data_IF_711462553717
#
_entry.id   IF_711462553717
#
_cell.length_a   1.000
_cell.length_b   1.000
_cell.length_c   1.000
_cell.angle_alpha   90.00
_cell.angle_beta   90.00
_cell.angle_gamma   90.00
#
_symmetry.space_group_name_H-M   'P 1'
#
loop_
_entity.id
_entity.type
_entity.pdbx_description
1 polymer ?
#
# COMPACT_ATOMS: atom_id res chain seq x y z
N UNK A 1 -29.57 3.36 -7.66
CA UNK A 1 -30.81 4.69 -8.12
C UNK A 1 -32.09 4.53 -7.47
N UNK A 2 -32.21 3.37 -8.16
CA UNK A 2 -33.60 2.73 -8.39
C UNK A 2 -34.44 2.27 -6.61
N UNK A 3 -33.36 2.26 -5.79
CA UNK A 3 -33.33 2.17 -4.66
C UNK A 3 -33.81 3.26 -3.23
N UNK A 4 -32.66 3.73 -4.25
CA UNK A 4 -32.53 5.45 -3.16
C UNK A 4 -34.55 6.38 -3.35
N UNK A 5 -34.72 5.79 -5.02
CA UNK A 5 -35.51 6.52 -5.18
C UNK A 5 -37.21 6.04 -4.35
N UNK A 6 -36.84 4.46 -3.94
CA UNK A 6 -38.14 3.88 -2.58
C UNK A 6 -37.36 4.48 -1.42
N UNK A 7 -36.91 5.59 -1.10
CA UNK A 7 -36.25 6.12 0.07
C UNK A 7 -35.24 4.86 0.90
N UNK A 8 -34.78 3.98 0.02
CA UNK A 8 -33.74 3.11 1.09
C UNK A 8 -32.12 4.06 0.93
N UNK A 9 -31.32 3.58 1.73
CA UNK A 9 -30.16 4.37 2.12
C UNK A 9 -28.88 3.47 1.73
N UNK A 10 -27.97 4.15 1.41
CA UNK A 10 -26.71 3.82 2.20
C UNK A 10 -26.06 3.71 2.90
N UNK A 11 -25.31 3.38 3.74
CA UNK A 11 -24.52 3.69 4.41
C UNK A 11 -23.19 3.47 4.70
N UNK A 12 -21.86 3.73 5.27
CA UNK A 12 -20.51 3.43 5.07
C UNK A 12 -20.25 2.68 6.22
N UNK A 13 -19.07 1.96 5.51
CA UNK A 13 -18.64 0.63 6.44
C UNK A 13 -18.37 1.28 8.27
N UNK A 14 -18.09 2.11 8.22
CA UNK A 14 -17.75 3.04 9.38
C UNK A 14 -19.19 2.96 10.16
N UNK A 15 -19.98 3.64 9.64
CA UNK A 15 -21.57 3.89 9.89
C UNK A 15 -21.84 2.58 10.76
N UNK A 16 -22.02 1.65 9.60
CA UNK A 16 -22.52 0.11 9.78
C UNK A 16 -21.80 -0.68 10.89
N UNK A 17 -20.58 -0.20 11.41
CA UNK A 17 -19.79 -1.04 12.23
C UNK A 17 -20.03 -0.08 13.78
N UNK A 18 -20.34 1.02 14.07
CA UNK A 18 -20.65 1.92 14.92
C UNK A 18 -22.35 1.61 15.16
N UNK A 19 -22.76 1.28 14.06
CA UNK A 19 -24.35 0.61 14.51
C UNK A 19 -24.76 -0.92 14.35
N UNK A 20 -23.54 -1.54 14.81
CA UNK A 20 -23.26 -3.14 14.65
C UNK A 20 -24.25 -4.06 13.38
N UNK A 21 -24.23 -2.80 12.57
CA UNK A 21 -25.38 -3.13 11.22
C UNK A 21 -24.87 -4.36 10.30
N UNK A 22 -25.19 -5.20 9.74
CA UNK A 22 -24.47 -6.66 9.55
C UNK A 22 -25.21 -6.42 7.96
N UNK A 23 -24.02 -6.77 6.78
CA UNK A 23 -24.89 -6.51 5.42
C UNK A 23 -25.75 -7.93 4.93
N UNK A 24 -26.14 -8.57 5.68
CA UNK A 24 -27.25 -9.69 5.56
C UNK A 24 -28.72 -9.07 5.34
N UNK A 25 -29.23 -8.76 4.42
CA UNK A 25 -30.54 -8.32 3.96
C UNK A 25 -31.71 -7.95 4.72
N UNK A 26 -31.70 -6.76 4.36
CA UNK A 26 -33.28 -5.95 5.06
C UNK A 26 -32.51 -5.13 6.64
N UNK A 27 -31.31 -4.93 7.09
CA UNK A 27 -30.85 -4.56 7.91
C UNK A 27 -31.48 -2.87 7.93
N UNK A 28 -32.21 -2.75 8.88
CA UNK A 28 -33.18 -1.03 9.08
C UNK A 28 -32.13 -0.64 9.91
N UNK A 29 -31.83 0.79 10.13
CA UNK A 29 -30.82 1.55 11.23
C UNK A 29 -32.29 2.51 11.52
N UNK A 30 -32.37 3.17 12.76
CA UNK A 30 -33.01 4.07 12.94
C UNK A 30 -32.98 5.09 13.61
N UNK A 31 -32.99 6.66 12.41
CA UNK A 31 -32.06 7.83 12.57
C UNK A 31 -33.24 8.70 12.93
N UNK A 32 -32.50 10.03 13.77
CA UNK A 32 -33.17 10.39 14.65
C UNK A 32 -33.58 11.90 13.28
N UNK A 33 -34.87 12.15 13.09
CA UNK A 33 -35.39 13.21 12.04
C UNK A 33 -36.08 14.21 12.65
N UNK A 34 -36.75 15.27 12.24
CA UNK A 34 -37.45 16.34 12.70
C UNK A 34 -39.15 15.70 12.96
N UNK A 35 -39.41 14.51 12.41
CA UNK A 35 -40.64 14.06 13.26
C UNK A 35 -40.24 13.07 13.62
N UNK A 36 -39.07 12.67 14.56
CA UNK A 36 -38.53 11.84 15.44
C UNK A 36 -37.95 10.59 15.16
N UNK A 37 -37.88 9.83 15.71
CA UNK A 37 -36.87 8.52 15.20
C UNK A 37 -37.40 7.84 14.40
N UNK A 38 -37.11 7.36 13.27
CA UNK A 38 -37.60 7.00 12.19
C UNK A 38 -37.01 5.64 11.41
N UNK A 39 -37.45 4.74 10.83
CA UNK A 39 -36.53 3.33 10.82
C UNK A 39 -36.16 3.39 8.94
N UNK A 40 -35.39 3.52 8.66
CA UNK A 40 -34.66 3.80 7.11
C UNK A 40 -34.22 2.12 6.98
N UNK A 41 -34.34 1.03 5.73
CA UNK A 41 -33.95 -0.02 4.75
C UNK A 41 -32.77 0.32 4.47
N UNK A 42 -31.92 -0.61 4.47
CA UNK A 42 -30.32 0.06 4.11
C UNK A 42 -29.87 -1.12 2.44
N UNK A 43 -30.27 -0.03 1.79
CA UNK A 43 -29.78 -0.99 0.36
C UNK A 43 -28.94 -1.51 0.35
N UNK A 44 -27.54 -0.80 0.95
CA UNK A 44 -26.32 -0.99 0.48
C UNK A 44 -25.02 -0.74 1.60
N UNK A 45 -23.88 -1.18 2.10
CA UNK A 45 -22.94 -0.61 2.38
C UNK A 45 -21.79 -0.61 2.02
N UNK A 46 -21.24 0.68 1.80
CA UNK A 46 -20.47 1.34 0.76
C UNK A 46 -19.08 1.85 1.71
N UNK A 47 -17.71 1.74 0.89
CA UNK A 47 -16.71 1.86 1.44
C UNK A 47 -16.47 3.38 1.66
N UNK A 48 -16.22 3.93 2.65
CA UNK A 48 -15.93 5.42 3.18
C UNK A 48 -13.93 5.63 3.42
N UNK A 49 -13.46 6.36 2.61
CA UNK A 49 -11.98 6.59 2.81
C UNK A 49 -12.16 8.21 3.68
N UNK A 50 -13.22 8.91 3.95
CA UNK A 50 -13.36 10.04 4.22
C UNK A 50 -12.84 9.79 6.07
N UNK A 51 -12.00 11.08 6.24
CA UNK A 51 -11.87 10.85 7.99
C UNK A 51 -12.98 11.31 8.55
N UNK A 52 -14.22 11.37 9.49
CA UNK A 52 -14.93 11.80 10.25
C UNK A 52 -16.26 11.34 11.00
N UNK A 53 -16.01 10.05 10.59
CA UNK A 53 -17.44 9.10 11.47
C UNK A 53 -17.99 8.34 10.20
N UNK A 54 -19.26 8.07 10.51
CA UNK A 54 -20.53 7.04 9.46
C UNK A 54 -20.90 8.00 8.40
N UNK A 55 -21.17 7.79 7.62
CA UNK A 55 -22.22 8.55 6.25
C UNK A 55 -23.29 7.93 6.02
N UNK A 56 -24.56 8.33 6.00
CA UNK A 56 -24.99 7.98 5.18
C UNK A 56 -25.80 8.68 3.75
N UNK A 57 -26.07 7.94 2.59
CA UNK A 57 -26.31 8.51 1.40
C UNK A 57 -27.75 8.33 1.25
N UNK A 58 -28.83 9.18 0.79
CA UNK A 58 -30.12 8.80 0.56
C UNK A 58 -30.70 10.07 -0.18
N UNK A 59 -32.01 9.84 -0.86
CA UNK A 59 -32.16 10.66 -2.34
C UNK A 59 -32.56 12.24 -1.51
N UNK A 60 -32.13 13.07 -2.67
CA UNK A 60 -32.58 14.47 -2.37
C UNK A 60 -33.75 14.59 -1.47
N UNK A 61 -34.98 13.73 -2.21
CA UNK A 61 -36.58 13.84 -1.70
C UNK A 61 -36.52 13.54 0.10
N UNK A 62 -35.61 12.50 0.37
CA UNK A 62 -35.69 11.78 1.49
C UNK A 62 -35.25 12.86 2.31
N UNK A 63 -33.89 13.55 1.80
CA UNK A 63 -32.96 14.09 3.10
C UNK A 63 -34.40 15.31 3.23
N UNK A 64 -35.04 15.89 1.81
CA UNK A 64 -36.00 17.43 2.20
C UNK A 64 -37.22 17.19 3.19
N UNK A 65 -37.53 15.71 3.08
CA UNK A 65 -39.08 15.11 3.40
C UNK A 65 -38.72 15.29 4.84
N UNK A 66 -37.22 14.71 5.69
CA UNK A 66 -37.41 13.93 7.14
C UNK A 66 -36.32 15.18 8.06
N UNK A 67 -34.94 15.70 7.00
CA UNK A 67 -34.58 16.54 7.88
C UNK A 67 -34.56 18.26 7.29
N UNK A 68 -35.94 18.21 6.49
CA UNK A 68 -35.60 19.94 5.55
C UNK A 68 -34.96 20.47 4.99
N UNK A 69 -33.54 19.78 4.36
CA UNK A 69 -32.68 19.76 4.02
C UNK A 69 -33.05 19.73 2.09
N UNK A 70 -32.71 21.17 1.82
CA UNK A 70 -32.96 20.84 0.59
C UNK A 70 -31.92 21.70 -0.18
N UNK A 71 -30.87 22.30 0.70
CA UNK A 71 -29.58 22.81 0.05
C UNK A 71 -28.67 21.92 -1.08
N UNK A 72 -28.62 22.62 -2.00
CA UNK A 72 -27.05 21.61 -2.53
C UNK A 72 -25.66 22.56 -2.04
N UNK A 73 -24.86 21.61 -1.62
CA UNK A 73 -23.22 22.07 -0.77
C UNK A 73 -22.55 21.61 -2.03
N UNK A 74 -22.72 20.68 -2.74
CA UNK A 74 -21.87 20.31 -3.92
C UNK A 74 -22.33 19.38 -4.76
N UNK A 75 -21.67 19.87 -5.95
CA UNK A 75 -22.10 19.13 -7.49
C UNK A 75 -20.96 18.55 -7.82
N UNK A 76 -21.27 17.50 -8.45
CA UNK A 76 -20.06 16.42 -9.24
C UNK A 76 -20.82 16.62 -10.57
N UNK A 77 -19.54 16.78 -11.80
CA UNK A 77 -19.88 16.57 -13.01
C UNK A 77 -19.21 15.51 -13.95
N UNK A 78 -19.70 14.68 -14.13
CA UNK A 78 -18.93 13.56 -14.76
C UNK A 78 -19.34 13.92 -16.69
N UNK A 79 -17.70 14.12 -17.10
CA UNK A 79 -17.60 13.96 -18.73
C UNK A 79 -17.31 13.20 -19.25
N UNK A 80 -18.16 12.78 -20.34
CA UNK A 80 -17.51 11.69 -21.51
C UNK A 80 -16.11 11.46 -21.66
N UNK A 81 -15.13 10.11 -21.54
CA UNK A 81 -13.88 10.43 -21.81
C UNK A 81 -13.49 11.09 -22.84
N UNK A 82 -13.96 11.65 -23.84
CA UNK A 82 -14.11 12.29 -25.17
C UNK A 82 -13.57 13.81 -25.20
N UNK A 83 -14.44 14.34 -23.94
CA UNK A 83 -14.48 15.80 -24.25
C UNK A 83 -13.09 16.36 -22.42
N UNK A 84 -12.34 16.84 -23.59
CA UNK A 84 -11.72 17.93 -22.52
C UNK A 84 -11.51 18.43 -21.21
N UNK A 85 -11.63 18.25 -20.09
CA UNK A 85 -12.13 19.37 -18.94
C UNK A 85 -11.62 20.43 -19.35
N UNK A 86 -10.78 20.98 -19.47
CA UNK A 86 -10.03 22.60 -19.67
C UNK A 86 -11.11 23.45 -20.11
N UNK A 87 -11.47 23.16 -21.44
CA UNK A 87 -12.78 23.80 -22.23
C UNK A 87 -13.78 24.04 -21.40
N UNK A 88 -14.50 22.72 -20.97
CA UNK A 88 -15.47 22.65 -19.68
C UNK A 88 -15.86 24.15 -18.86
N UNK A 89 -14.13 23.96 -17.96
CA UNK A 89 -13.98 24.52 -16.54
C UNK A 89 -14.63 25.90 -16.97
N UNK A 90 -13.81 26.45 -18.11
CA UNK A 90 -13.52 27.94 -18.20
C UNK A 90 -14.97 28.43 -18.81
N UNK A 91 -15.83 27.83 -20.04
CA UNK A 91 -17.48 27.71 -19.93
C UNK A 91 -18.18 27.86 -18.43
N UNK A 92 -17.85 27.39 -17.61
CA UNK A 92 -18.30 27.20 -16.55
C UNK A 92 -18.05 28.54 -15.61
N UNK A 93 -16.86 28.76 -15.47
CA UNK A 93 -16.44 29.80 -14.83
C UNK A 93 -17.09 30.87 -15.56
N UNK A 94 -17.35 31.59 -16.68
CA UNK A 94 -17.91 32.70 -17.29
C UNK A 94 -19.47 32.19 -17.29
N UNK A 95 -19.79 31.56 -16.63
CA UNK A 95 -21.49 31.21 -16.17
C UNK A 95 -21.38 31.74 -14.39
N UNK A 96 -20.19 31.50 -13.93
CA UNK A 96 -20.48 31.58 -12.27
C UNK A 96 -20.51 32.99 -12.16
N UNK A 97 -21.34 34.02 -11.12
CA UNK A 97 -21.36 35.31 -11.05
C UNK A 97 -20.14 35.67 -10.43
N UNK A 98 -19.27 36.94 -10.76
CA UNK A 98 -18.55 37.39 -9.28
C UNK A 98 -18.66 37.92 -8.32
N UNK A 99 -18.28 37.69 -7.72
CA UNK A 99 -18.46 37.51 -6.02
C UNK A 99 -19.23 36.20 -5.60
N UNK A 100 -19.96 35.37 -6.51
CA UNK A 100 -20.15 33.88 -5.60
C UNK A 100 -19.37 33.02 -4.63
N UNK A 101 -19.63 32.63 -4.19
CA UNK A 101 -18.96 31.76 -3.22
C UNK A 101 -18.49 30.12 -3.80
N UNK A 102 -19.10 30.03 -4.90
CA UNK A 102 -18.63 28.89 -5.70
C UNK A 102 -17.51 28.61 -6.42
N UNK A 103 -17.10 27.21 -5.75
CA UNK A 103 -15.53 26.72 -6.15
C UNK A 103 -15.74 25.74 -7.23
N UNK A 104 -15.33 26.46 -8.07
CA UNK A 104 -14.91 24.88 -9.70
C UNK A 104 -13.58 24.26 -8.85
N UNK A 105 -13.55 23.05 -9.17
CA UNK A 105 -12.37 22.21 -8.94
C UNK A 105 -12.38 21.31 -10.08
N UNK A 106 -11.21 20.66 -10.90
CA UNK A 106 -11.35 19.82 -11.34
C UNK A 106 -11.12 18.73 -10.64
N UNK A 107 -11.58 17.45 -10.96
CA UNK A 107 -11.07 15.83 -10.59
C UNK A 107 -9.99 15.31 -10.35
N UNK A 108 -9.19 15.65 -11.41
CA UNK A 108 -8.13 15.79 -11.41
C UNK A 108 -7.17 16.31 -10.63
N UNK A 109 -7.08 17.65 -9.85
CA UNK A 109 -6.67 18.54 -8.84
C UNK A 109 -6.94 17.61 -7.80
N UNK A 110 -8.00 17.49 -7.35
CA UNK A 110 -8.84 16.98 -6.08
C UNK A 110 -8.20 15.76 -5.89
N UNK A 111 -7.84 15.04 -7.10
CA UNK A 111 -7.54 13.22 -6.70
C UNK A 111 -5.81 14.05 -6.77
N UNK A 112 -4.52 15.00 -7.74
CA UNK A 112 -3.78 15.15 -7.21
C UNK A 112 -3.38 15.77 -5.64
N UNK A 113 -4.27 16.50 -5.32
CA UNK A 113 -3.89 17.10 -3.70
C UNK A 113 -4.46 15.92 -3.28
N UNK A 114 -4.85 15.15 -2.83
CA UNK A 114 -5.26 13.64 -2.16
C UNK A 114 -4.24 12.96 -1.99
N UNK A 115 -3.02 12.61 -3.30
CA UNK A 115 -2.25 11.77 -2.97
C UNK A 115 -0.98 12.38 -2.83
N UNK A 116 -1.09 13.84 -3.27
CA UNK A 116 0.05 15.03 -2.65
C UNK A 116 0.37 14.98 -0.79
N UNK A 117 -1.14 14.68 -0.17
CA UNK A 117 -1.09 14.73 1.44
C UNK A 117 -0.73 13.45 1.64
N UNK A 118 -1.16 12.33 0.89
CA UNK A 118 -0.45 10.54 1.00
C UNK A 118 0.72 10.74 1.20
N UNK A 119 1.74 11.04 0.49
CA UNK A 119 2.70 10.97 -0.45
C UNK A 119 3.26 11.50 0.38
N UNK A 120 2.82 13.10 1.08
CA UNK A 120 3.54 13.97 2.13
C UNK A 120 3.72 12.53 3.77
N UNK A 121 2.41 12.14 3.62
CA UNK A 121 2.12 11.24 4.67
C UNK A 121 3.41 9.76 5.07
N UNK A 122 3.69 9.37 3.53
CA UNK A 122 4.59 8.00 3.69
C UNK A 122 5.91 8.69 3.82
N UNK A 123 6.44 9.42 3.18
CA UNK A 123 8.01 10.26 3.26
C UNK A 123 8.31 9.53 4.57
N UNK A 124 7.61 9.56 5.67
CA UNK A 124 9.00 9.25 6.69
C UNK A 124 8.86 7.74 6.93
N UNK A 125 7.98 6.90 6.55
CA UNK A 125 8.07 5.43 6.29
C UNK A 125 9.03 5.21 5.43
N UNK A 126 8.88 5.68 4.13
CA UNK A 126 9.78 5.53 3.13
C UNK A 126 11.27 6.16 3.43
N UNK A 127 11.41 7.21 4.54
CA UNK A 127 12.73 7.45 5.04
C UNK A 127 13.17 6.27 6.00
N UNK A 128 12.51 5.33 7.11
CA UNK A 128 12.71 4.21 7.97
C UNK A 128 12.78 3.47 6.81
N UNK A 129 12.18 3.01 5.76
CA UNK A 129 12.09 1.43 4.84
C UNK A 129 13.74 1.86 4.56
N UNK A 130 14.11 2.92 3.82
CA UNK A 130 15.45 3.03 3.12
C UNK A 130 16.50 2.65 4.49
N UNK A 131 16.92 3.59 5.39
CA UNK A 131 17.46 3.26 6.81
C UNK A 131 17.35 1.28 7.02
N UNK A 132 16.20 1.02 7.08
CA UNK A 132 15.77 -0.53 7.61
C UNK A 132 16.75 -1.04 6.30
N UNK A 133 16.80 -0.99 5.34
CA UNK A 133 17.63 -1.79 4.42
C UNK A 133 18.93 -1.43 4.47
N UNK A 134 19.62 -0.33 4.71
CA UNK A 134 20.86 -0.06 4.72
C UNK A 134 21.51 -1.15 6.20
N UNK A 135 20.61 -1.06 6.81
CA UNK A 135 20.69 -1.93 8.55
C UNK A 135 20.94 -2.79 7.86
N UNK A 136 19.94 -3.74 7.03
CA UNK A 136 19.04 -5.29 6.29
C UNK A 136 20.80 -5.44 5.65
N UNK A 137 21.43 -4.80 4.72
CA UNK A 137 22.62 -5.13 4.14
C UNK A 137 23.53 -5.12 4.37
N UNK A 138 23.70 -4.27 5.37
CA UNK A 138 25.43 -4.34 6.07
C UNK A 138 25.01 -5.39 7.33
N UNK A 139 23.92 -6.23 7.79
CA UNK A 139 24.25 -7.16 8.33
C UNK A 139 24.19 -8.36 7.97
N UNK A 140 23.44 -8.58 6.27
CA UNK A 140 23.92 -9.57 5.21
C UNK A 140 25.55 -9.30 4.58
N UNK A 141 26.39 -8.35 4.49
CA UNK A 141 27.54 -7.98 4.51
C UNK A 141 28.28 -8.63 5.06
N UNK A 142 28.16 -8.14 6.79
CA UNK A 142 28.75 -8.89 7.91
C UNK A 142 28.75 -10.53 7.88
N UNK A 143 27.55 -11.12 8.32
CA UNK A 143 26.95 -12.26 8.21
C UNK A 143 28.46 -13.30 6.55
N UNK A 144 28.21 -12.88 5.26
CA UNK A 144 28.66 -13.37 4.38
C UNK A 144 30.27 -13.02 4.61
N UNK A 145 30.85 -12.27 5.33
CA UNK A 145 32.18 -12.13 5.59
C UNK A 145 32.84 -12.81 6.60
N UNK A 146 31.82 -12.78 7.86
CA UNK A 146 31.94 -13.86 8.76
C UNK A 146 32.42 -15.30 8.28
N UNK A 147 31.35 -15.97 7.44
CA UNK A 147 31.09 -17.23 6.31
C UNK A 147 32.47 -17.07 5.87
N UNK A 148 32.85 -16.07 5.14
CA UNK A 148 34.15 -16.49 4.15
C UNK A 148 35.49 -16.45 5.04
N UNK A 149 35.49 -15.85 6.34
CA UNK A 149 36.72 -15.85 7.16
C UNK A 149 36.80 -17.54 7.59
N UNK A 150 35.84 -18.12 8.11
CA UNK A 150 35.67 -19.69 8.53
C UNK A 150 36.00 -20.61 7.33
N UNK A 151 35.41 -20.55 6.29
CA UNK A 151 35.61 -21.40 4.66
C UNK A 151 36.97 -20.70 4.19
N UNK A 152 38.05 -19.80 4.71
CA UNK A 152 39.27 -19.12 4.42
C UNK A 152 40.30 -20.87 4.02
N UNK A 153 40.23 -21.79 4.94
CA UNK A 153 41.15 -22.94 4.52
C UNK A 153 40.33 -23.75 3.45
N UNK A 154 39.40 -23.87 3.17
CA UNK A 154 38.45 -24.66 2.27
C UNK A 154 38.35 -24.02 0.68
N UNK A 155 38.71 -22.70 1.27
CA UNK A 155 38.88 -21.80 0.10
C UNK A 155 40.37 -21.87 -1.01
N UNK A 156 41.27 -21.84 0.56
CA UNK A 156 42.65 -22.30 0.10
C UNK A 156 43.01 -23.82 -0.25
N UNK A 157 42.52 -24.96 0.10
CA UNK A 157 42.40 -26.38 -0.48
C UNK A 157 41.50 -26.54 -1.63
N UNK A 158 40.80 -25.92 -2.16
CA UNK A 158 40.40 -25.58 -3.58
C UNK A 158 41.29 -25.07 -4.44
N UNK A 159 41.58 -23.93 -3.95
CA UNK A 159 43.04 -23.33 -4.69
C UNK A 159 44.15 -24.14 -5.02
N UNK A 160 44.94 -24.58 -4.42
CA UNK A 160 45.83 -25.86 -4.35
C UNK A 160 45.38 -26.79 -5.11
N UNK A 161 44.46 -27.64 -5.39
CA UNK A 161 44.06 -28.30 -6.07
C UNK A 161 43.46 -27.43 -7.60
N UNK A 162 44.11 -26.32 -7.83
CA UNK A 162 43.97 -25.76 -9.06
C UNK A 162 42.52 -25.36 -9.42
N UNK A 163 41.66 -24.46 -8.40
CA UNK A 163 40.68 -23.97 -9.15
C UNK A 163 41.11 -22.68 -9.38
N UNK A 164 40.34 -21.89 -10.41
CA UNK A 164 41.01 -20.47 -10.24
C UNK A 164 39.70 -19.57 -10.02
N UNK A 165 40.55 -18.52 -9.44
CA UNK A 165 40.01 -17.19 -8.52
C UNK A 165 38.69 -16.69 -9.17
N UNK A 166 38.19 -16.84 -10.63
CA UNK A 166 37.05 -17.00 -11.00
C UNK A 166 35.89 -17.61 -10.75
N UNK A 167 36.50 -19.47 -10.60
CA UNK A 167 35.66 -19.90 -10.27
C UNK A 167 35.12 -19.77 -8.41
N UNK A 168 36.08 -19.40 -7.58
CA UNK A 168 35.36 -19.20 -6.50
C UNK A 168 34.75 -18.01 -6.40
N UNK A 169 34.57 -17.16 -7.15
CA UNK A 169 33.92 -16.15 -7.37
C UNK A 169 32.37 -16.46 -7.53
N UNK A 170 32.22 -17.09 -8.54
CA UNK A 170 31.09 -17.71 -9.08
C UNK A 170 30.54 -18.77 -8.28
N UNK A 171 31.16 -19.29 -7.36
CA UNK A 171 30.29 -20.85 -6.21
C UNK A 171 29.64 -19.65 -5.17
N UNK A 172 30.65 -18.49 -4.73
CA UNK A 172 30.29 -17.21 -4.20
C UNK A 172 28.91 -16.47 -4.17
N UNK A 173 29.04 -16.54 -5.47
CA UNK A 173 27.61 -15.73 -5.92
C UNK A 173 26.46 -16.57 -5.98
N UNK A 174 26.91 -17.39 -6.86
CA UNK A 174 25.52 -18.41 -6.59
C UNK A 174 24.71 -18.90 -4.93
N UNK A 175 25.68 -18.50 -4.29
CA UNK A 175 25.84 -19.05 -2.73
C UNK A 175 24.39 -18.07 -2.49
N UNK A 176 25.26 -16.45 -2.52
CA UNK A 176 24.54 -15.46 -2.55
C UNK A 176 23.49 -15.64 -3.12
N UNK A 177 23.06 -15.91 -4.41
CA UNK A 177 22.17 -15.95 -5.04
C UNK A 177 20.77 -16.75 -4.70
N UNK A 178 21.10 -18.08 -3.92
CA UNK A 178 19.81 -19.07 -3.13
C UNK A 178 20.07 -18.42 -2.28
N UNK A 179 20.75 -18.46 -1.25
CA UNK A 179 20.04 -17.26 -0.32
C UNK A 179 19.39 -16.27 -0.35
N UNK A 180 19.45 -15.55 -1.07
CA UNK A 180 18.69 -14.11 -1.28
C UNK A 180 17.32 -14.75 -2.04
N UNK A 181 17.06 -16.24 -3.06
CA UNK A 181 16.22 -16.86 -3.53
C UNK A 181 15.13 -17.27 -2.02
N UNK A 182 16.21 -18.10 -0.96
CA UNK A 182 15.17 -18.58 0.13
C UNK A 182 14.61 -17.48 0.99
N UNK A 183 15.18 -16.58 1.07
CA UNK A 183 14.87 -15.26 2.20
C UNK A 183 13.62 -14.61 1.04
N UNK A 184 13.72 -14.30 0.21
CA UNK A 184 12.39 -14.01 -0.94
C UNK A 184 10.99 -14.63 -0.13
N UNK A 185 11.70 -16.48 -0.53
CA UNK A 185 10.43 -17.17 -0.53
C UNK A 185 9.92 -17.23 0.62
N UNK A 186 10.73 -16.75 1.74
CA UNK A 186 10.24 -16.69 3.54
C UNK A 186 9.62 -15.20 3.57
N UNK A 187 10.02 -14.20 3.00
CA UNK A 187 9.52 -13.04 2.86
C UNK A 187 8.20 -12.38 2.44
N UNK A 188 7.82 -13.31 1.54
CA UNK A 188 6.22 -13.45 0.97
C UNK A 188 5.38 -13.50 1.85
N UNK A 189 4.89 -14.63 2.40
CA UNK A 189 4.07 -15.36 3.23
C UNK A 189 3.95 -14.30 4.67
N UNK A 190 5.28 -13.97 5.29
CA UNK A 190 5.55 -13.05 5.83
C UNK A 190 5.05 -11.67 5.95
N UNK A 191 4.93 -11.26 4.56
CA UNK A 191 5.02 -9.84 4.07
C UNK A 191 3.21 -9.65 4.11
N UNK A 192 2.40 -10.92 3.32
CA UNK A 192 1.05 -11.10 3.19
C UNK A 192 0.68 -11.57 4.94
N UNK A 193 0.71 -11.70 5.52
CA UNK A 193 0.58 -11.64 6.85
C UNK A 193 0.38 -10.36 7.75
N UNK A 194 1.46 -9.63 7.41
CA UNK A 194 1.79 -8.31 8.12
C UNK A 194 0.80 -7.58 7.31
N UNK A 195 0.85 -7.58 5.80
CA UNK A 195 -0.24 -6.43 4.89
C UNK A 195 -1.59 -7.11 5.71
N UNK A 196 -2.11 -8.18 5.91
CA UNK A 196 -3.45 -8.63 6.47
C UNK A 196 -4.00 -8.30 7.74
N UNK A 197 -3.13 -8.28 8.60
CA UNK A 197 -3.20 -7.52 9.87
C UNK A 197 -2.85 -6.36 9.64
N UNK A 198 -1.83 -4.98 8.86
CA UNK A 198 -2.34 -3.45 8.64
C UNK A 198 -3.93 -3.56 8.24
N UNK A 199 -4.56 -4.00 7.28
CA UNK A 199 -5.45 -4.06 6.41
C UNK A 199 -7.32 -4.22 7.66
N UNK A 200 -6.89 -5.48 8.31
CA UNK A 200 -7.87 -5.86 9.01
C UNK A 200 -7.65 -5.89 10.25
N UNK A 201 -6.38 -5.41 11.02
CA UNK A 201 -7.10 -5.27 12.76
C UNK A 201 -6.28 -3.82 12.25
N UNK A 202 -5.29 -3.05 12.15
CA UNK A 202 -4.76 -2.04 11.99
C UNK A 202 -5.39 -0.68 11.91
N UNK A 203 -6.26 -0.78 10.38
CA UNK A 203 -6.74 0.36 9.45
C UNK A 203 -8.15 0.14 9.79
N UNK A 204 -8.85 -0.92 10.35
CA UNK A 204 -10.00 -1.25 10.91
C UNK A 204 -10.23 -0.06 12.38
N UNK A 205 -9.21 -0.71 13.32
CA UNK A 205 -8.92 0.24 14.62
C UNK A 205 -9.25 1.65 14.50
N UNK A 206 -7.74 2.35 13.25
CA UNK A 206 -7.09 3.46 13.30
C UNK A 206 -8.59 4.34 12.62
N UNK A 207 -8.89 3.71 11.71
CA UNK A 207 -9.54 4.52 10.75
C UNK A 207 -11.42 4.15 10.20
N UNK A 208 -11.63 2.97 10.67
CA UNK A 208 -12.71 2.15 10.44
C UNK A 208 -13.40 1.97 9.45
N UNK A 209 -12.37 1.52 8.19
CA UNK A 209 -12.40 0.85 6.89
C UNK A 209 -11.60 -0.23 6.57
N UNK A 210 -12.00 -1.15 5.61
CA UNK A 210 -10.98 -2.05 4.95
C UNK A 210 -10.80 -1.55 3.40
N UNK A 211 -9.50 -2.54 2.92
CA UNK A 211 -8.88 -2.23 1.20
C UNK A 211 -9.10 -4.12 1.24
N UNK A 212 -9.72 -4.19 -0.09
CA UNK A 212 -9.41 -5.56 -0.69
C UNK A 212 -8.03 -5.58 -0.65
N UNK A 213 -7.48 -6.91 -0.07
CA UNK A 213 -6.34 -7.49 -0.72
C UNK A 213 -6.14 -7.88 -2.41
N UNK A 214 -5.30 -6.83 -3.02
CA UNK A 214 -5.20 -7.72 -4.09
C UNK A 214 -3.52 -8.13 -4.46
N UNK A 215 -3.45 -9.26 -4.53
CA UNK A 215 -2.20 -10.23 -4.99
C UNK A 215 -1.90 -10.43 -6.23
N UNK A 216 -1.21 -9.26 -6.85
CA UNK A 216 -0.27 -9.37 -8.45
C UNK A 216 0.37 -10.01 -8.36
N UNK A 217 0.65 -11.14 -9.13
CA UNK A 217 1.93 -12.02 -9.24
C UNK A 217 2.63 -11.46 -9.44
N UNK A 218 2.72 -10.10 -10.06
CA UNK A 218 4.31 -9.29 -10.50
C UNK A 218 4.63 -8.75 -9.25
N UNK A 219 3.82 -8.20 -8.39
CA UNK A 219 4.84 -7.72 -7.01
C UNK A 219 5.32 -8.84 -6.35
N UNK A 220 4.84 -10.21 -6.10
CA UNK A 220 5.55 -11.38 -5.48
C UNK A 220 6.73 -11.19 -6.50
N UNK A 221 7.12 -11.17 -7.69
CA UNK A 221 7.94 -11.35 -8.80
C UNK A 221 9.14 -10.55 -8.49
N UNK A 222 8.81 -9.39 -7.92
CA UNK A 222 9.47 -8.24 -7.77
C UNK A 222 9.94 -8.38 -6.34
N UNK A 223 9.40 -8.78 -5.43
CA UNK A 223 10.01 -9.13 -4.36
C UNK A 223 10.87 -10.00 -4.11
N UNK A 224 10.73 -10.77 -5.00
CA UNK A 224 11.68 -12.39 -5.29
C UNK A 224 13.18 -11.66 -5.78
N UNK A 225 12.76 -10.95 -6.83
CA UNK A 225 13.80 -10.07 -7.41
C UNK A 225 14.81 -9.32 -6.78
N UNK A 226 14.08 -8.31 -6.01
CA UNK A 226 14.28 -7.48 -5.28
C UNK A 226 15.22 -8.54 -3.79
N UNK A 227 14.85 -9.03 -3.58
CA UNK A 227 15.82 -10.02 -2.28
C UNK A 227 16.90 -10.43 -2.85
N UNK A 228 16.96 -11.64 -4.34
CA UNK A 228 17.95 -12.14 -4.92
C UNK A 228 19.11 -11.02 -4.98
N UNK A 229 18.28 -9.91 -5.86
CA UNK A 229 19.78 -8.73 -6.47
C UNK A 229 20.04 -8.14 -4.49
N UNK A 230 19.47 -7.73 -3.90
CA UNK A 230 20.02 -6.91 -2.41
C UNK A 230 21.04 -8.31 -2.12
N UNK A 231 20.78 -9.83 -2.04
CA UNK A 231 21.82 -10.52 -1.65
C UNK A 231 23.20 -10.85 -2.37
N UNK A 232 22.80 -10.49 -3.74
CA UNK A 232 24.01 -10.20 -4.35
C UNK A 232 24.68 -9.07 -4.61
N UNK A 233 24.04 -7.99 -4.18
CA UNK A 233 24.48 -6.83 -4.17
C UNK A 233 25.65 -6.66 -2.98
N UNK A 234 25.12 -7.80 -1.67
CA UNK A 234 26.40 -8.14 -0.48
C UNK A 234 27.06 -8.66 -1.07
N UNK A 235 26.94 -9.55 -1.32
CA UNK A 235 27.89 -10.68 -1.96
C UNK A 235 28.96 -10.16 -2.77
N UNK A 236 28.91 -9.11 -3.75
CA UNK A 236 29.84 -8.69 -4.27
C UNK A 236 31.41 -8.37 -4.03
N UNK A 237 30.89 -7.59 -2.83
CA UNK A 237 32.53 -6.78 -1.92
C UNK A 237 33.10 -8.63 -1.48
N UNK A 238 32.37 -9.11 -0.82
CA UNK A 238 33.10 -10.53 -0.31
C UNK A 238 33.70 -11.43 -1.23
N UNK A 239 33.00 -11.63 -2.36
CA UNK A 239 33.21 -12.74 -3.57
C UNK A 239 34.27 -11.75 -4.15
N UNK A 240 34.73 -10.54 -4.46
CA UNK A 240 35.53 -9.84 -5.28
C UNK A 240 37.37 -10.42 -4.04
N UNK A 241 36.77 -9.85 -2.82
CA UNK A 241 37.79 -10.26 -1.92
C UNK A 241 38.04 -11.40 -1.46
N UNK A 242 37.70 -12.77 -1.87
CA UNK A 242 38.01 -13.92 -1.74
C UNK A 242 38.97 -14.10 -2.66
N UNK A 243 38.92 -14.15 -3.69
CA UNK A 243 39.75 -14.07 -5.41
C UNK A 243 41.15 -13.41 -5.35
N UNK A 244 41.35 -12.87 -3.70
CA UNK A 244 42.73 -12.03 -3.54
C UNK A 244 43.55 -12.67 -2.32
N UNK A 245 43.15 -13.65 -1.90
CA UNK A 245 43.02 -14.13 -0.73
C UNK A 245 44.66 -15.16 -0.87
N UNK A 246 46.09 -15.10 -0.46
CA UNK A 246 46.86 -15.17 -1.15
C UNK A 246 47.26 -16.63 -0.31
N UNK A 247 47.78 -17.43 -1.15
CA UNK A 247 47.52 -19.44 -0.64
C UNK A 247 48.63 -19.46 0.44
N UNK A 248 49.52 -18.67 0.72
CA UNK A 248 50.72 -18.99 1.70
C UNK A 248 49.96 -18.22 3.04
N UNK A 249 49.15 -17.29 2.91
CA UNK A 249 48.48 -16.84 4.07
C UNK A 249 47.62 -17.68 4.74
N UNK A 250 46.66 -18.53 4.58
CA UNK A 250 45.89 -19.43 3.99
C UNK A 250 46.08 -20.86 5.43
N UNK A 251 47.18 -21.02 4.89
CA UNK A 251 48.28 -21.92 5.47
C UNK A 251 48.68 -21.91 6.95
N UNK A 252 49.07 -20.39 6.82
CA UNK A 252 49.45 -20.33 7.85
C UNK A 252 48.96 -19.42 9.22
N UNK A 253 47.51 -19.64 9.20
CA UNK A 253 46.69 -18.99 10.16
C UNK A 253 46.60 -19.96 11.47
N UNK A 254 47.48 -19.84 12.04
CA UNK A 254 46.54 -20.52 13.29
C UNK A 254 46.32 -19.49 14.09
#
# INVERSE_FOLDING_TARGET
DALLEKGWIFVSEIFARQHQVEPEQGAAVVLETRQGPLSFQIAGIFRDFFMGGGRVVMSRETMARYWGHDDITAMQLFLENEISVNPVINTIKQMIPPGSLIRLQPGADIKQSILAVFDNTFVITSALQVLTAIVALTGILNAVMALLLERTREIGILRACGTLPGQVRGLLIHECFFYGLLSGIMAIPLGIALSWILIHVINQRTFGWTYDMILSPGILVQALVLSSAAALAAGIFPALAAGRIRISQALHME
#
